data_IF_581508012244
#
_entry.id   IF_581508012244
#
_cell.length_a   1.000
_cell.length_b   1.000
_cell.length_c   1.000
_cell.angle_alpha   90.00
_cell.angle_beta   90.00
_cell.angle_gamma   90.00
#
_symmetry.space_group_name_H-M   'P 1'
#
loop_
_entity.id
_entity.type
_entity.pdbx_description
1 polymer ?
#
# COMPACT_ATOMS: atom_id res chain seq x y z
N UNK A 1 2.82 -11.78 -16.22
CA UNK A 1 2.47 -11.71 -14.83
C UNK A 1 2.12 -10.35 -14.40
N UNK A 2 0.95 -10.00 -13.91
CA UNK A 2 0.40 -9.22 -13.83
C UNK A 2 0.60 -8.51 -12.38
N UNK A 3 0.44 -6.86 -12.11
CA UNK A 3 0.65 -6.56 -11.22
C UNK A 3 -0.36 -7.00 -9.77
N UNK A 4 -1.53 -7.39 -10.05
CA UNK A 4 -2.39 -8.15 -9.51
C UNK A 4 -1.94 -9.81 -8.81
N UNK A 5 -1.32 -10.37 -9.63
CA UNK A 5 -0.88 -11.48 -8.69
C UNK A 5 -0.17 -11.19 -8.01
N UNK A 6 0.65 -10.22 -7.63
CA UNK A 6 1.54 -10.08 -6.65
C UNK A 6 0.64 -9.74 -5.73
N UNK A 7 -0.59 -9.39 -5.59
CA UNK A 7 -1.04 -8.86 -4.40
C UNK A 7 -2.11 -9.65 -4.34
N UNK A 8 -2.21 -10.72 -5.16
CA UNK A 8 -3.05 -12.21 -4.22
C UNK A 8 -2.18 -12.55 -3.32
N UNK A 9 -0.67 -12.76 -3.25
CA UNK A 9 0.32 -13.23 -2.43
C UNK A 9 0.63 -12.69 -1.09
N UNK A 10 -0.34 -11.43 -1.13
CA UNK A 10 -0.08 -10.50 0.26
C UNK A 10 -1.49 -11.25 0.82
N UNK A 11 -1.25 -11.74 2.58
CA UNK A 11 -2.65 -11.73 3.57
C UNK A 11 -3.46 -10.57 3.37
N UNK A 12 -4.83 -11.01 3.39
CA UNK A 12 -5.64 -9.96 3.17
C UNK A 12 -5.45 -9.32 5.16
N UNK A 13 -5.64 -8.20 4.57
CA UNK A 13 -5.44 -6.88 6.05
C UNK A 13 -6.18 -5.90 6.04
N UNK A 14 -7.45 -5.53 6.50
CA UNK A 14 -7.74 -4.11 6.49
C UNK A 14 -7.61 -3.23 8.28
N UNK A 15 -7.19 -2.10 7.54
CA UNK A 15 -7.23 -1.50 8.46
C UNK A 15 -8.47 -0.98 9.66
N UNK A 16 -7.99 -0.62 10.79
CA UNK A 16 -9.12 -0.54 11.76
C UNK A 16 -9.88 1.01 10.58
N UNK A 17 -11.42 1.04 10.75
CA UNK A 17 -11.98 1.89 10.67
C UNK A 17 -11.47 3.31 11.19
N UNK A 18 -10.96 4.23 10.60
CA UNK A 18 -10.69 5.65 10.87
C UNK A 18 -9.18 5.51 10.85
N UNK A 19 -8.33 4.67 10.95
CA UNK A 19 -6.65 4.50 11.05
C UNK A 19 -6.24 4.84 10.20
N UNK A 20 -5.46 5.99 10.26
CA UNK A 20 -4.79 6.96 9.72
C UNK A 20 -3.18 7.12 9.73
N UNK A 21 -2.67 6.55 10.73
CA UNK A 21 -1.12 6.48 11.64
C UNK A 21 -0.13 6.42 10.86
N UNK A 22 -0.33 5.16 10.05
CA UNK A 22 0.80 4.68 9.07
C UNK A 22 0.96 5.85 7.79
N UNK A 23 -0.27 6.10 7.29
CA UNK A 23 -0.33 7.32 6.59
C UNK A 23 0.43 8.70 6.68
N UNK A 24 0.01 8.92 8.09
CA UNK A 24 0.70 10.21 8.33
C UNK A 24 2.23 10.10 8.63
N UNK A 25 2.57 8.75 9.34
CA UNK A 25 3.74 9.13 9.68
C UNK A 25 5.26 8.18 8.98
N UNK A 26 4.44 7.76 7.69
CA UNK A 26 6.11 7.09 7.31
C UNK A 26 5.78 6.81 5.97
N UNK A 27 5.34 8.45 6.23
CA UNK A 27 5.66 9.03 4.21
C UNK A 27 5.03 8.29 3.32
N UNK A 28 4.96 9.03 2.12
CA UNK A 28 4.80 8.59 1.05
C UNK A 28 5.25 7.05 0.52
N UNK A 29 4.34 6.07 0.51
CA UNK A 29 5.24 5.00 -0.38
C UNK A 29 5.70 5.26 -1.66
N UNK A 30 6.90 4.48 -1.54
CA UNK A 30 7.56 4.09 -3.08
C UNK A 30 6.19 3.55 -4.07
N UNK A 31 6.31 3.69 -4.81
CA UNK A 31 5.34 3.19 -6.08
C UNK A 31 6.41 2.93 -7.21
N UNK A 32 5.68 1.74 -8.01
CA UNK A 32 6.13 1.56 -9.94
C UNK A 32 5.39 2.82 -10.51
N UNK A 33 6.26 2.89 -11.33
CA UNK A 33 5.05 3.37 -12.92
C UNK A 33 3.65 2.90 -13.34
N UNK A 34 3.96 1.39 -12.88
CA UNK A 34 2.39 0.77 -12.86
C UNK A 34 1.46 1.10 -11.74
N UNK A 35 1.70 1.21 -10.50
CA UNK A 35 1.44 1.56 -9.70
C UNK A 35 0.95 3.15 -9.63
N UNK A 36 1.74 4.31 -9.94
CA UNK A 36 1.32 5.48 -10.23
C UNK A 36 0.41 5.84 -11.46
N UNK A 37 -0.22 4.96 -12.51
CA UNK A 37 -0.97 4.86 -13.68
C UNK A 37 -2.40 4.37 -12.95
N UNK A 38 -2.19 3.27 -11.96
CA UNK A 38 -3.47 2.68 -11.64
C UNK A 38 -3.82 3.93 -10.59
N UNK A 39 -3.03 4.43 -9.91
CA UNK A 39 -3.66 5.50 -8.88
C UNK A 39 -3.94 6.57 -9.43
N UNK A 40 -3.65 7.17 -10.27
CA UNK A 40 -3.68 8.55 -11.42
C UNK A 40 -4.95 8.23 -12.31
N UNK A 41 -5.70 6.96 -13.11
CA UNK A 41 -6.24 6.64 -13.28
C UNK A 41 -7.72 6.01 -12.51
N UNK A 42 -7.81 5.90 -11.22
CA UNK A 42 -8.41 6.13 -10.52
C UNK A 42 -8.98 7.11 -9.55
N UNK A 43 -8.24 8.49 -9.59
CA UNK A 43 -8.29 9.60 -9.29
C UNK A 43 -9.04 10.29 -10.58
N UNK A 44 -9.07 10.05 -11.76
CA UNK A 44 -9.80 10.55 -12.75
C UNK A 44 -11.15 9.80 -12.70
N UNK A 45 -10.87 8.98 -12.84
CA UNK A 45 -12.50 7.97 -12.87
C UNK A 45 -13.14 8.48 -11.76
N UNK A 46 -12.69 9.60 -10.84
CA UNK A 46 -13.63 9.53 -9.52
C UNK A 46 -13.58 11.11 -9.76
N UNK A 47 -13.04 11.85 -10.73
CA UNK A 47 -12.87 13.43 -11.05
C UNK A 47 -11.99 14.29 -9.86
N UNK A 48 -10.63 13.54 -9.51
CA UNK A 48 -9.90 13.99 -8.51
C UNK A 48 -8.40 14.18 -9.42
N UNK A 49 -7.54 14.46 -9.47
CA UNK A 49 -6.05 14.79 -9.95
C UNK A 49 -5.04 14.24 -8.71
N UNK A 50 -4.06 13.68 -9.10
CA UNK A 50 -2.55 14.03 -8.30
C UNK A 50 -2.34 14.65 -7.66
N UNK A 51 -2.02 14.67 -6.02
CA UNK A 51 -1.87 15.20 -5.18
C UNK A 51 -0.33 15.00 -4.81
N UNK A 52 0.19 16.56 -3.96
CA UNK A 52 1.66 15.98 -3.51
C UNK A 52 1.37 15.85 -1.96
N UNK A 53 2.60 15.71 -1.82
CA UNK A 53 2.63 14.59 -0.19
C UNK A 53 3.11 16.75 1.03
N UNK A 54 2.94 16.41 1.98
CA UNK A 54 3.07 17.76 2.83
C UNK A 54 4.28 16.63 4.04
N UNK A 55 5.62 17.15 3.82
CA UNK A 55 6.07 16.43 4.64
C UNK A 55 6.26 14.70 4.45
N UNK A 56 5.77 14.23 5.73
CA UNK A 56 5.89 12.34 5.73
C UNK A 56 4.04 12.36 5.20
N UNK A 57 3.28 13.27 5.53
CA UNK A 57 2.06 12.79 5.47
C UNK A 57 1.67 12.28 3.59
N UNK A 58 1.04 10.96 3.91
CA UNK A 58 0.30 11.09 2.29
C UNK A 58 -0.43 11.67 2.07
N UNK A 59 -0.20 12.65 0.62
CA UNK A 59 -1.63 12.90 0.13
C UNK A 59 -3.12 12.38 -0.47
N UNK A 60 -3.06 11.32 -0.19
CA UNK A 60 -4.19 10.71 -0.19
C UNK A 60 -5.24 10.03 1.07
N UNK A 61 -4.36 10.47 2.51
CA UNK A 61 -5.16 10.26 3.56
C UNK A 61 -6.15 11.66 4.00
N UNK A 62 -6.82 10.80 4.58
CA UNK A 62 -7.71 11.57 4.88
C UNK A 62 -8.56 11.41 6.28
N UNK A 63 -9.21 12.48 6.82
CA UNK A 63 -9.84 12.24 8.49
C UNK A 63 -10.39 10.27 8.57
N UNK A 64 -10.98 10.05 7.53
CA UNK A 64 -11.59 8.90 7.36
C UNK A 64 -10.76 7.52 7.23
N UNK A 65 -9.73 7.81 6.71
CA UNK A 65 -9.22 6.46 6.04
C UNK A 65 -8.27 7.00 4.86
N UNK A 66 -7.81 5.97 4.01
CA UNK A 66 -7.44 6.45 2.58
C UNK A 66 -8.19 6.85 1.37
N UNK A 67 -8.18 7.47 0.33
CA UNK A 67 -9.19 7.91 -0.53
C UNK A 67 -8.56 7.03 -1.69
N UNK A 68 -7.52 6.43 -1.51
CA UNK A 68 -7.00 5.20 -3.27
C UNK A 68 -7.09 3.64 -2.42
N UNK A 69 -7.74 3.77 -1.40
CA UNK A 69 -7.81 2.40 -0.95
C UNK A 69 -7.84 1.22 -1.64
N UNK A 70 -8.54 1.07 -2.41
CA UNK A 70 -8.48 -0.28 -3.55
C UNK A 70 -7.31 0.07 -4.29
N UNK A 71 -6.79 1.36 -4.58
CA UNK A 71 -5.72 0.80 -5.46
C UNK A 71 -4.10 1.19 -4.70
N UNK A 72 -4.66 0.90 -3.42
CA UNK A 72 -3.04 0.96 -2.75
C UNK A 72 -1.80 0.58 -3.14
N UNK A 73 -0.55 1.10 -3.43
CA UNK A 73 0.42 0.46 -3.71
C UNK A 73 1.09 -1.01 -3.01
N UNK A 74 2.24 -1.48 -3.30
CA UNK A 74 1.98 -2.70 -2.84
C UNK A 74 3.15 -2.46 -1.44
N UNK A 75 3.83 -1.42 -1.27
CA UNK A 75 4.49 -1.23 0.05
C UNK A 75 3.45 -1.17 1.20
N UNK A 76 1.78 0.04 0.51
CA UNK A 76 0.84 0.10 1.71
C UNK A 76 0.10 -1.55 2.04
N UNK A 77 0.10 -2.27 0.88
CA UNK A 77 -0.25 -3.58 0.81
C UNK A 77 0.62 -4.10 2.43
N UNK A 78 1.58 -4.50 2.07
CA UNK A 78 2.85 -4.93 3.19
C UNK A 78 2.72 -4.49 4.79
N UNK A 79 2.00 -3.19 4.69
CA UNK A 79 1.74 -2.95 6.29
C UNK A 79 0.82 -3.18 7.07
N UNK A 80 1.13 -4.31 7.94
CA UNK A 80 0.94 -5.08 8.87
C UNK A 80 0.48 -6.62 8.45
N UNK A 81 1.10 -6.45 7.23
CA UNK A 81 0.57 -8.09 6.51
C UNK A 81 2.17 -9.37 6.59
N UNK A 82 3.40 -8.43 6.77
CA UNK A 82 4.41 -9.03 6.93
C UNK A 82 5.26 -8.54 8.19
N UNK A 83 5.87 -9.44 8.75
CA UNK A 83 6.61 -9.61 9.86
C UNK A 83 7.47 -7.65 10.02
N UNK A 84 7.97 -7.29 9.31
CA UNK A 84 9.34 -6.48 8.30
C UNK A 84 8.45 -4.98 8.64
N UNK A 85 7.48 -4.80 8.25
CA UNK A 85 6.01 -4.04 8.09
C UNK A 85 4.77 -4.22 8.96
N UNK A 86 5.10 -4.35 10.61
CA UNK A 86 3.83 -4.42 11.31
C UNK A 86 3.56 -3.13 11.63
N UNK A 87 1.94 -3.68 11.80
CA UNK A 87 0.92 -2.35 11.98
C UNK A 87 0.84 -2.05 13.46
N UNK A 88 1.48 -0.50 13.22
CA UNK A 88 1.40 -0.09 14.48
C UNK A 88 0.11 -0.19 15.73
N UNK A 89 -0.80 -0.39 15.39
CA UNK A 89 -2.15 -0.60 15.98
C UNK A 89 -1.89 -2.20 16.80
N UNK A 90 -1.05 -3.17 16.16
CA UNK A 90 -0.84 -4.68 16.25
C UNK A 90 -1.95 -5.66 15.39
N UNK A 91 -3.10 -4.96 14.45
CA UNK A 91 -3.34 -5.89 13.64
C UNK A 91 -2.26 -6.48 12.40
N UNK A 92 -2.80 -7.82 12.78
CA UNK A 92 -1.41 -8.77 12.14
C UNK A 92 -2.90 -10.16 11.44
N UNK A 93 -2.69 -10.46 10.81
CA UNK A 93 -3.48 -11.50 9.67
C UNK A 93 -3.47 -12.66 10.26
N UNK A 94 -4.27 -13.82 10.17
CA UNK A 94 -3.69 -14.87 10.05
C UNK A 94 -2.59 -15.63 10.27
N UNK A 95 -2.18 -15.73 8.93
CA UNK A 95 -1.19 -16.00 8.20
C UNK A 95 -0.36 -14.76 7.73
N UNK A 96 0.60 -14.04 8.70
CA UNK A 96 1.57 -12.73 8.01
C UNK A 96 2.51 -13.43 7.27
N UNK A 97 2.74 -12.50 6.71
CA UNK A 97 4.20 -12.80 5.58
C UNK A 97 5.71 -13.12 6.67
N UNK A 98 6.30 -13.96 6.27
CA UNK A 98 7.54 -14.03 6.92
C UNK A 98 8.11 -13.64 5.78
N UNK A 99 9.79 -13.37 6.41
CA UNK A 99 10.86 -12.31 5.54
C UNK A 99 11.29 -12.96 4.44
N UNK A 100 11.79 -14.50 4.03
CA UNK A 100 11.62 -15.38 2.90
C UNK A 100 10.37 -14.89 1.98
N UNK A 101 9.28 -15.17 2.31
CA UNK A 101 7.46 -14.56 1.53
C UNK A 101 7.70 -13.25 0.87
N UNK A 102 8.19 -12.16 1.99
CA UNK A 102 8.11 -11.02 1.73
C UNK A 102 9.57 -10.73 0.68
N UNK A 103 10.38 -11.11 0.90
CA UNK A 103 11.83 -11.01 -0.12
C UNK A 103 11.79 -10.89 -1.54
N UNK A 104 10.52 -12.46 -1.67
CA UNK A 104 10.33 -12.74 -3.37
C UNK A 104 9.28 -11.72 -3.25
N UNK A 105 8.28 -11.78 -2.95
CA UNK A 105 7.36 -10.77 -3.44
C UNK A 105 7.84 -9.24 -3.73
N UNK A 106 8.97 -8.72 -2.71
CA UNK A 106 9.34 -7.74 -3.24
C UNK A 106 10.53 -8.09 -4.51
N UNK A 107 11.41 -9.03 -4.81
CA UNK A 107 11.78 -9.49 -5.87
C UNK A 107 11.44 -9.37 -7.14
N UNK A 108 10.02 -10.15 -7.24
CA UNK A 108 9.16 -10.22 -8.30
C UNK A 108 8.84 -8.67 -8.72
N UNK A 109 8.01 -8.00 -7.67
CA UNK A 109 7.80 -6.58 -7.55
C UNK A 109 8.92 -5.97 -8.66
N UNK A 110 10.21 -5.84 -8.10
CA UNK A 110 10.89 -5.09 -8.58
C UNK A 110 11.68 -5.31 -10.08
N UNK A 111 11.33 -6.96 -10.19
CA UNK A 111 11.79 -7.70 -11.43
C UNK A 111 10.68 -7.27 -12.24
N UNK A 112 9.76 -7.18 -12.58
CA UNK A 112 8.81 -7.34 -13.37
C UNK A 112 8.31 -5.90 -13.66
N UNK A 113 8.22 -5.21 -12.69
CA UNK A 113 7.79 -3.74 -12.74
C UNK A 113 8.75 -1.88 -12.28
N UNK A 114 9.62 -2.58 -12.14
CA UNK A 114 10.68 -1.36 -12.04
C UNK A 114 11.01 -0.75 -13.10
#
# INVERSE_FOLDING_TARGET
>A
MEIQDLYHLIPDMHCIPGCIQCCKDFGVPSRTKVEEERIKRFLEENGEGLRMAEGTTCPYVTQWGCSIYPVRPLICRLYGTSKNYPCIRGVVPLNPLDEDQETEILRLYYTYFA
#
